data_IF_806027542767
#
_entry.id   IF_806027542767
#
_cell.length_a   1.000
_cell.length_b   1.000
_cell.length_c   1.000
_cell.angle_alpha   90.00
_cell.angle_beta   90.00
_cell.angle_gamma   90.00
#
_symmetry.space_group_name_H-M   'P 1'
#
loop_
_entity.id
_entity.type
_entity.pdbx_description
1 polymer ?
#
# COMPACT_ATOMS: atom_id res chain seq x y z
N UNK A 1 15.44 25.56 14.33
CA UNK A 1 14.45 26.00 13.12
C UNK A 1 14.12 24.50 12.28
N UNK A 2 13.01 23.57 13.05
CA UNK A 2 12.37 22.20 12.89
C UNK A 2 11.23 23.15 11.92
N UNK A 3 11.22 22.71 10.84
CA UNK A 3 9.91 23.32 9.98
C UNK A 3 8.96 21.89 10.12
N UNK A 4 7.98 21.56 10.91
CA UNK A 4 6.97 21.43 11.49
C UNK A 4 5.98 20.79 9.66
N UNK A 5 6.55 19.47 9.28
CA UNK A 5 6.19 18.85 7.96
C UNK A 5 4.60 19.60 7.71
N UNK A 6 4.11 19.62 6.80
CA UNK A 6 2.60 20.18 6.63
C UNK A 6 1.71 18.86 7.17
N UNK A 7 0.50 19.03 7.28
CA UNK A 7 -0.19 18.24 7.82
C UNK A 7 -0.21 17.20 6.13
N UNK A 8 -0.64 17.41 5.40
CA UNK A 8 -0.25 17.30 3.73
C UNK A 8 0.73 16.52 3.67
N UNK A 9 1.86 16.77 4.41
CA UNK A 9 3.24 15.92 3.94
C UNK A 9 3.34 14.79 4.94
N UNK A 10 2.24 14.84 6.13
CA UNK A 10 1.90 13.12 7.13
C UNK A 10 1.15 12.55 6.15
N UNK A 11 0.39 13.06 5.37
CA UNK A 11 -0.98 12.35 4.76
C UNK A 11 -0.03 11.41 3.46
N UNK A 12 0.87 11.89 3.11
CA UNK A 12 1.86 11.52 2.09
C UNK A 12 2.85 10.21 2.46
N UNK A 13 2.78 10.03 4.00
CA UNK A 13 4.23 9.62 4.28
C UNK A 13 3.61 8.04 4.47
N UNK A 14 1.78 7.95 3.99
CA UNK A 14 1.05 6.57 4.14
C UNK A 14 0.67 6.19 2.83
N UNK A 15 0.36 5.13 2.63
CA UNK A 15 -0.93 4.66 2.16
C UNK A 15 -1.96 4.21 2.56
N UNK A 16 -3.45 4.54 1.90
CA UNK A 16 -4.43 3.83 2.93
C UNK A 16 -4.72 2.54 2.08
N UNK A 17 -5.04 1.55 3.17
CA UNK A 17 -5.68 0.06 3.14
C UNK A 17 -7.01 0.30 3.66
N UNK A 18 -7.63 -0.36 2.41
CA UNK A 18 -8.89 -0.84 2.52
C UNK A 18 -9.55 -1.73 3.09
N UNK A 19 -10.44 -2.18 3.52
CA UNK A 19 -10.58 -3.53 3.89
C UNK A 19 -10.23 -4.54 4.93
N UNK A 20 -8.80 -4.01 5.09
CA UNK A 20 -7.61 -4.71 6.05
C UNK A 20 -8.55 -4.69 7.73
N UNK A 21 -8.32 -5.79 8.27
CA UNK A 21 -8.76 -5.91 9.91
C UNK A 21 -7.31 -5.90 10.68
N UNK A 22 -6.35 -5.59 10.64
CA UNK A 22 -5.44 -5.35 11.01
C UNK A 22 -4.40 -4.00 10.75
N UNK A 23 -4.74 -3.47 9.55
CA UNK A 23 -3.89 -2.16 9.87
C UNK A 23 -5.03 -1.13 8.84
N UNK A 24 -5.14 0.26 8.99
CA UNK A 24 -5.67 1.15 7.60
C UNK A 24 -5.01 2.13 6.61
N UNK A 25 -3.39 1.83 7.03
CA UNK A 25 -2.31 2.12 6.44
C UNK A 25 -0.88 1.62 6.59
N UNK A 26 -0.29 1.69 5.47
CA UNK A 26 0.52 1.45 5.48
C UNK A 26 1.85 2.35 4.98
N UNK A 27 3.68 2.11 5.46
CA UNK A 27 4.49 3.08 4.86
C UNK A 27 4.35 3.42 2.89
N UNK A 28 4.16 4.56 2.66
CA UNK A 28 3.94 4.34 0.93
C UNK A 28 5.05 4.15 0.33
N UNK A 29 6.02 4.57 1.32
CA UNK A 29 7.66 3.66 0.51
C UNK A 29 7.36 2.15 0.41
N UNK A 30 7.08 1.01 0.52
CA UNK A 30 7.02 0.26 0.21
C UNK A 30 6.60 0.14 -1.08
N UNK A 31 5.53 1.01 -1.63
CA UNK A 31 4.75 0.81 -3.41
C UNK A 31 5.92 1.85 -3.95
N UNK A 32 6.42 2.38 -3.88
CA UNK A 32 7.31 3.42 -4.58
C UNK A 32 7.63 3.30 -5.68
N UNK A 33 8.13 1.69 -6.31
CA UNK A 33 8.83 1.14 -7.22
C UNK A 33 7.70 0.15 -7.61
N UNK A 34 6.46 0.42 -7.33
CA UNK A 34 5.30 -0.94 -8.11
C UNK A 34 4.55 0.04 -8.60
N UNK A 35 4.43 1.06 -9.15
CA UNK A 35 3.50 1.83 -10.17
C UNK A 35 3.38 1.50 -11.56
N UNK A 36 4.62 0.41 -11.90
CA UNK A 36 4.01 -0.02 -12.92
C UNK A 36 2.94 -0.97 -12.82
N UNK A 37 3.68 -1.63 -12.08
CA UNK A 37 2.38 -3.08 -11.87
C UNK A 37 0.85 -2.74 -11.40
N UNK A 38 0.45 -1.14 -10.48
CA UNK A 38 -0.33 -0.72 -10.23
C UNK A 38 -1.07 -0.67 -11.86
N UNK A 39 -0.49 0.08 -12.61
CA UNK A 39 -0.87 -0.10 -14.36
C UNK A 39 -1.55 -1.05 -14.71
N UNK A 40 -0.52 -1.78 -14.70
CA UNK A 40 -1.16 -3.19 -15.38
C UNK A 40 -2.16 -4.05 -14.77
N UNK A 41 -2.43 -3.74 -13.30
CA UNK A 41 -3.54 -4.74 -12.83
C UNK A 41 -5.01 -3.79 -12.69
N UNK A 42 -4.35 -2.09 -13.07
CA UNK A 42 -5.57 -1.32 -12.30
C UNK A 42 -5.93 -0.38 -13.54
N UNK A 43 -5.12 -0.15 -14.75
CA UNK A 43 -5.16 1.26 -15.28
C UNK A 43 -4.77 2.13 -14.39
N UNK A 44 -4.48 2.46 -13.51
CA UNK A 44 -4.38 3.36 -12.78
C UNK A 44 -2.88 3.37 -11.95
N UNK A 45 -2.26 4.94 -11.85
CA UNK A 45 -0.95 5.01 -10.97
C UNK A 45 -1.46 4.64 -9.61
N UNK A 46 -0.62 4.47 -8.40
CA UNK A 46 -0.73 4.09 -6.82
C UNK A 46 -1.29 5.89 -6.80
N UNK A 47 -1.17 6.67 -7.27
CA UNK A 47 -1.57 8.28 -7.18
C UNK A 47 -3.26 8.47 -7.35
N UNK A 48 -3.38 7.79 -8.35
CA UNK A 48 -5.03 7.69 -8.09
C UNK A 48 -5.58 6.85 -7.90
N UNK A 49 -5.40 5.56 -7.68
CA UNK A 49 -5.83 4.56 -6.59
C UNK A 49 -6.04 4.81 -5.38
N UNK A 50 -4.60 5.91 -4.66
CA UNK A 50 -4.70 5.95 -3.20
C UNK A 50 -5.71 7.65 -2.97
N UNK A 51 -6.01 8.61 -4.23
CA UNK A 51 -6.48 9.15 -4.36
C UNK A 51 -8.41 8.87 -4.18
N UNK A 52 -8.61 7.56 -4.59
CA UNK A 52 -9.99 7.00 -4.34
C UNK A 52 -10.39 6.14 -3.47
N UNK A 53 -9.11 6.09 -1.99
CA UNK A 53 -9.30 5.15 -0.94
C UNK A 53 -8.28 4.31 -0.55
N UNK A 54 -7.64 3.79 -1.85
CA UNK A 54 -6.27 3.07 -1.69
C UNK A 54 -6.71 2.21 -1.98
N UNK A 55 -6.62 0.74 -1.80
CA UNK A 55 -6.28 -0.42 -2.06
C UNK A 55 -6.35 -1.84 -1.53
N UNK A 56 -7.34 -2.92 -1.42
CA UNK A 56 -6.71 -4.04 -0.17
C UNK A 56 -5.82 -4.51 -0.46
N UNK A 57 -5.56 -5.65 1.42
CA UNK A 57 -4.42 -6.34 1.32
C UNK A 57 -4.16 -7.36 0.00
N UNK A 58 -5.32 -7.64 -0.71
CA UNK A 58 -4.94 -8.78 -1.82
C UNK A 58 -4.32 -8.03 -3.23
N UNK A 59 -4.77 -6.65 -3.33
CA UNK A 59 -4.33 -6.11 -4.24
C UNK A 59 -2.87 -4.80 -4.10
N UNK A 60 -3.05 -4.83 -2.82
CA UNK A 60 -1.46 -4.36 -2.29
C UNK A 60 -0.40 -5.37 -2.74
N UNK A 61 -0.77 -6.70 -2.06
CA UNK A 61 -0.02 -7.40 -2.34
C UNK A 61 0.88 -8.03 -3.83
N UNK A 62 -0.26 -8.45 -4.54
CA UNK A 62 -0.29 -8.57 -5.64
C UNK A 62 0.53 -7.24 -6.45
N UNK A 63 0.59 -6.14 -6.29
CA UNK A 63 1.44 -4.82 -6.80
C UNK A 63 2.90 -5.36 -6.16
N UNK A 64 3.01 -5.27 -4.69
CA UNK A 64 4.18 -5.16 -4.33
C UNK A 64 5.10 -7.06 -4.88
N UNK A 65 4.49 -7.71 -4.86
CA UNK A 65 4.79 -9.40 -5.70
C UNK A 65 5.41 -9.39 -7.01
N UNK A 66 4.68 -7.95 -8.30
CA UNK A 66 5.06 -7.52 -9.52
C UNK A 66 4.03 -8.72 -10.33
N UNK A 67 2.74 -8.61 -9.80
CA UNK A 67 2.05 -10.18 -10.02
C UNK A 67 0.63 -9.68 -10.34
N UNK A 68 0.02 -10.49 -11.58
CA UNK A 68 -1.10 -10.13 -11.70
C UNK A 68 -2.26 -10.46 -10.45
N UNK A 69 -3.39 -9.69 -10.01
CA UNK A 69 -4.67 -9.98 -9.03
C UNK A 69 -4.82 -11.38 -9.15
N UNK A 70 -4.70 -12.19 -7.84
CA UNK A 70 -5.31 -13.11 -7.68
C UNK A 70 -5.68 -13.10 -6.32
N UNK A 71 -7.38 -14.08 -6.76
CA UNK A 71 -7.88 -14.26 -5.75
C UNK A 71 -7.96 -15.01 -4.58
N UNK A 72 -7.32 -14.15 -3.71
CA UNK A 72 -6.65 -15.06 -1.93
C UNK A 72 -7.58 -14.16 -1.09
N UNK A 73 -7.26 -14.91 0.13
CA UNK A 73 -8.10 -15.08 1.49
C UNK A 73 -8.03 -13.58 1.83
N UNK A 74 -8.94 -12.67 2.33
CA UNK A 74 -8.44 -11.08 3.01
C UNK A 74 -7.74 -11.52 3.75
N UNK A 75 -7.94 -12.06 4.90
CA UNK A 75 -7.52 -12.12 6.22
C UNK A 75 -6.08 -12.84 6.21
N UNK A 76 -5.76 -13.71 5.09
CA UNK A 76 -4.03 -14.19 5.18
C UNK A 76 -3.53 -13.26 4.12
N UNK A 77 -4.11 -12.40 3.29
CA UNK A 77 -3.78 -11.25 2.55
C UNK A 77 -3.36 -9.96 3.61
N UNK A 78 -4.12 -9.44 4.57
CA UNK A 78 -3.77 -8.82 5.38
C UNK A 78 -2.78 -9.42 6.30
N UNK A 79 -2.25 -10.76 6.61
CA UNK A 79 -1.21 -11.12 7.66
C UNK A 79 0.19 -11.04 6.76
N UNK A 80 -0.05 -11.21 5.86
CA UNK A 80 1.39 -11.72 4.69
C UNK A 80 1.66 -9.83 4.79
N UNK A 81 0.99 -8.99 4.52
CA UNK A 81 1.05 -7.88 4.56
C UNK A 81 1.64 -7.53 5.36
N UNK A 82 0.86 -7.45 6.67
CA UNK A 82 1.61 -6.69 8.09
C UNK A 82 2.82 -7.77 8.54
N UNK A 83 3.42 -8.79 7.67
CA UNK A 83 4.75 -9.40 8.21
C UNK A 83 5.76 -8.71 7.14
N UNK A 84 5.42 -8.16 5.47
CA UNK A 84 6.20 -7.54 5.07
C UNK A 84 6.18 -6.11 5.30
N UNK A 85 5.13 -5.40 6.38
CA UNK A 85 5.29 -4.22 6.73
C UNK A 85 5.89 -4.22 7.89
N UNK A 86 6.23 -5.07 8.68
CA UNK A 86 7.00 -5.52 10.02
C UNK A 86 8.62 -5.46 9.79
N UNK A 87 8.67 -6.53 8.24
CA UNK A 87 9.58 -6.68 8.08
C UNK A 87 10.71 -5.26 7.36
N UNK A 88 10.08 -4.77 6.91
CA UNK A 88 9.90 -3.15 6.13
C UNK A 88 10.81 -2.18 7.32
N UNK A 89 10.42 -2.43 8.29
CA UNK A 89 10.50 -1.40 9.51
C UNK A 89 11.81 -1.70 10.11
N UNK A 90 12.51 -2.36 9.86
CA UNK A 90 14.10 -3.40 10.72
C UNK A 90 14.89 -3.24 9.25
N UNK A 91 14.52 -2.43 8.39
CA UNK A 91 16.11 -1.68 7.57
C UNK A 91 15.96 -0.78 7.51
#
# INVERSE_FOLDING_TARGET
MTRLKHPQDIKRAYYPVMGSHIFQRIPRTILKEHNEQAKKNHNQTLAELESRGGLDPTEILAIIEDRKWKDIDLQEADRQLAELVAAYHFE
#
